data_IF_653416757757
#
_entry.id   IF_653416757757
#
_cell.length_a   1.000
_cell.length_b   1.000
_cell.length_c   1.000
_cell.angle_alpha   90.00
_cell.angle_beta   90.00
_cell.angle_gamma   90.00
#
_symmetry.space_group_name_H-M   'P 1'
#
loop_
_entity.id
_entity.type
_entity.pdbx_description
1 polymer ?
#
# COMPACT_ATOMS: atom_id res chain seq x y z
N UNK A 1 -23.75 36.29 -43.87
CA UNK A 1 -24.57 35.81 -42.93
C UNK A 1 -24.39 33.73 -43.00
N UNK A 2 -23.90 33.70 -43.91
CA UNK A 2 -23.46 32.04 -44.36
C UNK A 2 -22.09 31.80 -44.00
N UNK A 3 -20.90 32.81 -43.84
CA UNK A 3 -19.62 32.69 -43.37
C UNK A 3 -19.45 32.49 -42.02
N UNK A 4 -20.14 33.42 -41.18
CA UNK A 4 -20.13 32.86 -39.82
C UNK A 4 -20.94 31.93 -39.21
N UNK A 5 -21.77 31.12 -39.94
CA UNK A 5 -22.25 29.93 -39.54
C UNK A 5 -21.01 28.59 -39.60
N UNK A 6 -20.62 28.88 -41.52
CA UNK A 6 -19.18 27.90 -41.28
C UNK A 6 -18.24 27.98 -40.40
N UNK A 7 -18.13 28.82 -39.95
CA UNK A 7 -17.18 29.18 -39.37
C UNK A 7 -17.16 28.62 -37.20
N UNK A 8 -18.65 29.23 -37.36
CA UNK A 8 -18.78 28.32 -35.73
C UNK A 8 -18.94 26.44 -35.81
N UNK A 9 -19.45 26.12 -36.67
CA UNK A 9 -19.66 24.57 -37.31
C UNK A 9 -18.20 24.12 -37.23
N UNK A 10 -17.03 24.93 -38.17
CA UNK A 10 -15.94 24.41 -38.04
C UNK A 10 -15.03 24.38 -36.59
N UNK A 11 -15.48 25.11 -35.88
CA UNK A 11 -14.69 25.65 -34.34
C UNK A 11 -15.74 24.52 -33.49
N UNK A 12 -16.90 24.36 -33.81
CA UNK A 12 -17.50 23.16 -32.84
C UNK A 12 -16.88 21.70 -32.80
N UNK A 13 -16.89 21.75 -34.79
CA UNK A 13 -15.74 19.96 -35.27
C UNK A 13 -14.97 20.53 -34.13
N UNK A 14 -13.36 21.11 -34.44
CA UNK A 14 -12.57 20.79 -34.08
C UNK A 14 -12.71 20.55 -32.45
N UNK A 15 -13.25 21.47 -31.57
CA UNK A 15 -13.48 21.39 -30.15
C UNK A 15 -14.21 19.74 -29.63
N UNK A 16 -15.01 19.37 -30.95
CA UNK A 16 -15.15 17.98 -30.62
C UNK A 16 -14.15 16.79 -31.41
N UNK A 17 -13.31 17.01 -32.02
CA UNK A 17 -12.50 16.15 -32.48
C UNK A 17 -11.06 16.25 -31.43
N UNK A 18 -11.16 17.51 -30.61
CA UNK A 18 -9.89 17.72 -29.79
C UNK A 18 -10.31 17.19 -28.70
N UNK A 19 -11.72 17.36 -27.87
CA UNK A 19 -12.41 16.33 -26.85
C UNK A 19 -12.27 15.10 -27.55
N UNK A 20 -12.79 14.04 -28.15
CA UNK A 20 -12.45 13.22 -28.80
C UNK A 20 -11.15 12.44 -28.38
N UNK A 21 -10.27 12.76 -28.98
CA UNK A 21 -8.78 12.46 -28.82
C UNK A 21 -8.13 12.63 -27.50
N UNK A 22 -8.95 13.63 -26.76
CA UNK A 22 -8.52 13.36 -25.41
C UNK A 22 -9.10 12.08 -24.43
N UNK A 23 -10.55 11.68 -24.89
CA UNK A 23 -10.70 10.26 -24.10
C UNK A 23 -9.84 9.26 -24.88
N UNK A 24 -9.71 9.83 -25.75
CA UNK A 24 -8.53 8.41 -26.35
C UNK A 24 -7.53 8.01 -25.47
N UNK A 25 -6.93 8.63 -25.05
CA UNK A 25 -5.61 8.66 -24.89
C UNK A 25 -5.73 8.56 -23.26
N UNK A 26 -6.77 8.69 -22.57
CA UNK A 26 -6.91 8.38 -21.35
C UNK A 26 -6.83 6.63 -21.39
N UNK A 27 -5.68 6.50 -20.77
CA UNK A 27 -4.78 5.01 -20.60
C UNK A 27 -5.53 4.47 -19.40
N UNK A 28 -5.89 3.82 -19.08
CA UNK A 28 -6.23 2.51 -18.04
C UNK A 28 -4.79 2.57 -16.80
N UNK A 29 -4.86 3.16 -15.86
CA UNK A 29 -3.96 3.21 -14.79
C UNK A 29 -3.91 1.75 -13.96
N UNK A 30 -3.29 1.21 -14.25
CA UNK A 30 -3.49 -0.05 -13.80
C UNK A 30 -2.65 -0.32 -12.38
N UNK A 31 -3.30 0.17 -11.10
CA UNK A 31 -2.66 0.10 -10.02
C UNK A 31 -1.76 -1.25 -9.46
N UNK A 32 -1.25 -0.89 -8.93
CA UNK A 32 -0.94 -1.84 -7.71
C UNK A 32 -1.25 -3.00 -7.46
N UNK A 33 -1.66 -4.29 -7.45
CA UNK A 33 -2.19 -5.38 -6.71
C UNK A 33 -1.84 -4.91 -5.37
N UNK A 34 -2.80 -5.13 -4.02
CA UNK A 34 -2.47 -5.16 -3.00
C UNK A 34 -1.09 -6.56 -2.81
N UNK A 35 -1.05 -7.14 -3.54
CA UNK A 35 -0.36 -8.47 -3.67
C UNK A 35 1.11 -8.02 -3.90
N UNK A 36 0.99 -6.94 -5.18
CA UNK A 36 2.36 -6.15 -5.38
C UNK A 36 2.79 -5.51 -4.73
N UNK A 37 2.20 -4.96 -3.78
CA UNK A 37 2.66 -3.60 -2.34
C UNK A 37 3.29 -4.31 -1.48
N UNK A 38 2.68 -5.86 -1.60
CA UNK A 38 3.14 -6.59 -0.16
C UNK A 38 4.45 -7.23 -0.43
N UNK A 39 4.65 -7.54 -2.00
CA UNK A 39 5.91 -8.25 -2.80
C UNK A 39 7.34 -7.86 -2.02
N UNK A 40 7.19 -6.38 -1.80
CA UNK A 40 8.65 -5.76 -1.22
C UNK A 40 9.18 -6.15 0.01
N UNK A 41 7.95 -6.45 0.82
CA UNK A 41 7.85 -6.53 2.33
C UNK A 41 8.59 -8.21 2.75
N UNK A 42 7.07 -8.85 1.97
CA UNK A 42 7.93 -10.10 1.87
C UNK A 42 9.14 -11.19 1.27
N UNK A 43 9.73 -10.90 0.03
CA UNK A 43 10.62 -10.59 -0.48
C UNK A 43 12.21 -10.29 0.47
N UNK A 44 11.74 -9.33 1.18
CA UNK A 44 13.09 -8.93 2.27
C UNK A 44 12.90 -9.63 3.52
N UNK A 45 11.80 -10.06 3.80
CA UNK A 45 11.75 -11.39 4.77
C UNK A 45 12.36 -12.20 4.67
N UNK A 46 12.30 -12.44 3.31
CA UNK A 46 12.97 -14.24 2.91
C UNK A 46 14.07 -13.86 2.62
N UNK A 47 14.83 -12.64 2.69
CA UNK A 47 15.96 -12.27 2.39
C UNK A 47 16.82 -12.78 3.57
N UNK A 48 16.32 -11.52 4.54
CA UNK A 48 16.62 -11.92 5.79
C UNK A 48 16.82 -12.71 6.43
N UNK A 49 15.89 -14.32 6.19
CA UNK A 49 15.92 -15.22 6.63
C UNK A 49 16.93 -16.42 6.53
N UNK A 50 17.31 -15.79 5.20
CA UNK A 50 18.21 -16.46 4.47
C UNK A 50 19.85 -15.96 4.16
N UNK A 51 19.73 -14.73 4.55
CA UNK A 51 20.97 -14.32 4.83
C UNK A 51 22.06 -14.97 5.79
N UNK A 52 23.23 -15.75 5.00
CA UNK A 52 24.11 -16.13 5.76
C UNK A 52 24.91 -15.68 6.76
N UNK A 53 25.02 -14.31 6.82
CA UNK A 53 25.78 -13.29 8.11
C UNK A 53 24.57 -13.47 9.30
N UNK A 54 23.46 -13.92 9.44
CA UNK A 54 22.37 -14.13 10.45
C UNK A 54 22.15 -15.92 10.59
N UNK A 55 22.46 -16.63 9.99
CA UNK A 55 22.49 -17.76 9.72
C UNK A 55 22.59 -18.74 11.48
N UNK A 56 23.79 -18.42 11.45
CA UNK A 56 23.78 -18.75 13.01
C UNK A 56 22.95 -19.00 14.44
N UNK A 57 22.48 -19.74 15.01
CA UNK A 57 22.15 -19.19 16.60
C UNK A 57 22.28 -18.38 17.66
N UNK A 58 23.93 -18.04 17.15
CA UNK A 58 24.09 -17.52 18.15
C UNK A 58 23.84 -15.74 17.54
N UNK A 59 23.06 -15.37 15.81
CA UNK A 59 22.86 -14.58 15.65
C UNK A 59 21.32 -14.33 15.78
N UNK A 60 20.45 -14.89 16.03
CA UNK A 60 18.87 -15.06 16.09
C UNK A 60 18.68 -14.03 16.56
N UNK A 61 18.81 -13.71 17.74
CA UNK A 61 18.25 -11.77 18.12
C UNK A 61 18.53 -10.89 17.42
N UNK A 62 19.90 -11.02 16.08
CA UNK A 62 19.70 -9.88 15.08
C UNK A 62 18.91 -10.37 13.54
N UNK A 63 19.08 -11.88 13.61
CA UNK A 63 18.09 -12.33 12.23
C UNK A 63 16.47 -11.60 12.84
N UNK A 64 16.22 -11.71 14.05
CA UNK A 64 14.65 -11.45 14.59
C UNK A 64 14.56 -10.02 14.50
N UNK A 65 15.32 -9.13 14.63
CA UNK A 65 15.36 -7.49 14.77
C UNK A 65 15.13 -7.36 13.16
N UNK A 66 16.10 -7.54 12.60
CA UNK A 66 15.93 -7.73 10.83
C UNK A 66 15.07 -7.88 10.32
N UNK A 67 14.24 -9.04 10.81
CA UNK A 67 12.54 -9.25 9.91
C UNK A 67 11.82 -8.33 10.94
N UNK A 68 11.77 -7.97 12.03
CA UNK A 68 10.68 -7.12 12.61
C UNK A 68 11.18 -5.39 12.23
N UNK A 69 12.30 -5.06 11.61
CA UNK A 69 12.35 -3.84 10.69
C UNK A 69 12.09 -3.73 9.34
N UNK A 70 11.60 -5.08 8.84
CA UNK A 70 10.84 -5.50 7.97
C UNK A 70 9.51 -4.96 7.84
N UNK A 71 9.19 -6.53 8.32
CA UNK A 71 8.03 -6.00 9.35
C UNK A 71 6.97 -4.90 9.64
N UNK A 72 7.52 -4.21 10.79
CA UNK A 72 6.96 -2.61 11.12
C UNK A 72 7.11 -1.39 9.86
N UNK A 73 7.42 -1.98 8.16
CA UNK A 73 7.52 -1.33 7.11
C UNK A 73 6.13 -1.42 6.66
N UNK A 74 5.49 -3.13 6.19
CA UNK A 74 4.79 -3.57 5.96
C UNK A 74 3.54 -3.72 6.40
N UNK A 75 3.64 -4.12 7.76
CA UNK A 75 2.43 -4.43 8.45
C UNK A 75 2.00 -3.36 9.31
N UNK A 76 0.60 -3.22 9.54
CA UNK A 76 -0.38 -2.26 10.15
C UNK A 76 -0.61 -3.02 11.81
N UNK A 77 0.32 -2.84 12.67
CA UNK A 77 -0.05 -4.03 14.01
C UNK A 77 -1.04 -3.20 14.75
N UNK A 78 -1.57 -2.09 14.81
CA UNK A 78 -2.77 -1.64 15.46
C UNK A 78 -3.88 -1.82 14.74
N UNK A 79 -4.09 -2.10 13.79
CA UNK A 79 -5.47 -3.16 12.54
C UNK A 79 -4.78 -4.38 13.31
N UNK A 80 -4.00 -4.96 13.01
CA UNK A 80 -3.84 -6.18 13.61
C UNK A 80 -4.31 -6.52 14.83
N UNK A 81 -3.78 -6.09 15.84
CA UNK A 81 -4.24 -6.36 17.09
C UNK A 81 -5.64 -6.01 17.31
N UNK A 82 -6.12 -5.41 16.34
CA UNK A 82 -7.72 -4.60 16.99
C UNK A 82 -8.66 -6.49 16.31
N UNK A 83 -7.80 -6.55 15.18
CA UNK A 83 -8.78 -7.67 14.57
C UNK A 83 -8.53 -8.88 15.33
N UNK A 84 -7.38 -9.00 15.88
CA UNK A 84 -7.30 -10.16 17.00
C UNK A 84 -7.95 -9.98 18.07
N UNK A 85 -8.13 -8.66 18.75
CA UNK A 85 -9.05 -7.63 20.03
C UNK A 85 -10.60 -8.83 19.68
N UNK A 86 -11.11 -8.77 18.53
CA UNK A 86 -12.28 -8.82 17.77
C UNK A 86 -13.58 -7.52 18.68
N UNK A 87 -14.37 -7.86 19.62
CA UNK A 87 -15.08 -7.27 20.38
C UNK A 87 -14.68 -6.95 21.32
N UNK A 88 -13.67 -7.39 22.09
CA UNK A 88 -12.87 -6.47 23.69
C UNK A 88 -12.31 -5.58 23.39
N UNK A 89 -12.11 -5.44 22.03
CA UNK A 89 -11.10 -3.59 21.98
C UNK A 89 -11.84 -2.73 21.83
N UNK A 90 -13.27 -2.67 22.29
CA UNK A 90 -14.09 -1.34 21.85
C UNK A 90 -14.33 -1.30 23.69
N UNK A 91 -14.24 -2.34 24.40
CA UNK A 91 -13.82 -1.67 25.75
C UNK A 91 -12.89 -1.78 26.56
N UNK A 92 -11.84 -1.54 25.66
CA UNK A 92 -10.66 -1.26 26.23
C UNK A 92 -10.67 0.38 25.92
N UNK A 93 -9.44 1.04 26.96
CA UNK A 93 -9.57 2.67 27.20
C UNK A 93 -8.09 2.67 26.19
N UNK A 94 -7.70 3.89 25.56
CA UNK A 94 -5.94 4.54 24.88
C UNK A 94 -4.94 3.96 25.54
N UNK A 95 -5.14 3.49 26.49
CA UNK A 95 -3.58 3.61 27.18
C UNK A 95 -3.41 1.91 26.81
N UNK A 96 -4.60 0.98 26.98
CA UNK A 96 -5.06 0.21 26.94
C UNK A 96 -4.48 -0.88 25.83
N UNK A 97 -4.98 -0.04 24.74
CA UNK A 97 -4.73 -0.47 23.49
C UNK A 97 -3.24 -0.56 23.07
N UNK A 98 -3.17 0.73 23.48
CA UNK A 98 -1.36 0.85 23.25
C UNK A 98 -0.22 -0.02 24.04
N UNK A 99 -0.86 -0.79 25.04
CA UNK A 99 -0.14 -1.27 25.74
C UNK A 99 -0.71 -2.88 25.12
N UNK A 100 -1.18 -3.79 24.44
CA UNK A 100 -1.61 -4.12 23.81
C UNK A 100 -0.50 -4.43 22.51
N UNK A 101 -0.80 -3.16 21.79
CA UNK A 101 -0.23 -3.21 20.88
C UNK A 101 1.23 -3.21 20.64
N UNK A 102 1.58 -2.73 21.56
CA UNK A 102 3.54 -2.87 22.09
C UNK A 102 3.94 -4.53 22.72
N UNK A 103 2.53 -4.97 23.00
CA UNK A 103 3.09 -6.40 23.44
C UNK A 103 2.88 -7.52 22.16
N UNK A 104 1.76 -7.23 21.51
CA UNK A 104 1.30 -7.84 20.51
C UNK A 104 2.58 -8.15 19.41
N UNK A 105 3.03 -6.96 18.94
CA UNK A 105 4.28 -6.51 18.54
C UNK A 105 5.80 -7.05 18.63
N UNK A 106 6.07 -7.01 20.04
CA UNK A 106 7.19 -7.71 20.52
C UNK A 106 6.91 -9.50 20.70
N UNK A 107 5.94 -9.88 20.81
CA UNK A 107 5.66 -11.27 21.35
C UNK A 107 6.43 -12.16 19.95
#
# INVERSE_FOLDING_TARGET
MIDALKKNIFLTVIVLVTTCAFYVFSGSAVAASPTDDLRPTLDGMVEAIQNPAYAREENKALRREKIMEIAHRGFDFTTMSKLVLGKTYRGLNTEQRKYFVELFTKL
#
